data_IF_051946225304
#
_entry.id   IF_051946225304
#
_cell.length_a   1.000
_cell.length_b   1.000
_cell.length_c   1.000
_cell.angle_alpha   90.00
_cell.angle_beta   90.00
_cell.angle_gamma   90.00
#
_symmetry.space_group_name_H-M   'P 1'
#
loop_
_entity.id
_entity.type
_entity.pdbx_description
1 polymer ?
#
# COMPACT_ATOMS: atom_id res chain seq x y z
N UNK A 1 -34.24 -27.59 -28.93
CA UNK A 1 -34.79 -26.98 -27.75
C UNK A 1 -33.52 -26.31 -27.42
N UNK A 2 -33.60 -24.91 -27.91
CA UNK A 2 -32.98 -23.86 -27.61
C UNK A 2 -33.20 -23.22 -26.05
N UNK A 3 -32.20 -23.48 -25.27
CA UNK A 3 -32.18 -22.61 -24.03
C UNK A 3 -31.08 -21.88 -23.82
N UNK A 4 -31.74 -20.84 -23.90
CA UNK A 4 -31.44 -19.00 -23.10
C UNK A 4 -29.86 -18.55 -23.12
N UNK A 5 -29.04 -18.63 -23.80
CA UNK A 5 -28.09 -17.65 -23.45
C UNK A 5 -28.42 -16.38 -22.90
N UNK A 6 -28.63 -16.04 -21.70
CA UNK A 6 -28.73 -15.11 -20.90
C UNK A 6 -27.56 -14.64 -20.18
N UNK A 7 -26.56 -14.06 -21.48
CA UNK A 7 -25.31 -13.19 -21.17
C UNK A 7 -26.10 -12.02 -20.98
N UNK A 8 -26.26 -11.63 -19.07
CA UNK A 8 -26.19 -10.14 -18.96
C UNK A 8 -25.43 -8.62 -20.04
N UNK A 9 -26.14 -8.04 -20.86
CA UNK A 9 -25.44 -7.38 -21.76
C UNK A 9 -25.71 -6.44 -21.23
N UNK A 10 -25.05 -5.98 -19.78
CA UNK A 10 -24.91 -4.89 -19.18
C UNK A 10 -24.22 -3.81 -20.08
N UNK A 11 -24.64 -2.96 -20.25
CA UNK A 11 -23.53 -1.66 -21.42
C UNK A 11 -22.40 -1.87 -20.69
N UNK A 12 -21.59 -2.08 -21.33
CA UNK A 12 -20.11 -1.33 -21.29
C UNK A 12 -20.03 -0.10 -20.36
N UNK A 13 -19.89 -0.05 -19.39
CA UNK A 13 -19.63 1.35 -18.17
C UNK A 13 -18.55 1.95 -19.44
N UNK A 14 -18.70 2.99 -20.10
CA UNK A 14 -17.54 3.88 -20.79
C UNK A 14 -16.54 4.84 -19.10
N UNK A 15 -15.80 3.55 -18.84
CA UNK A 15 -14.47 4.17 -17.77
C UNK A 15 -14.33 5.27 -17.46
N UNK A 16 -14.17 6.18 -18.36
CA UNK A 16 -13.32 7.58 -19.07
C UNK A 16 -14.29 8.81 -18.59
N UNK A 17 -15.65 8.60 -19.40
CA UNK A 17 -17.03 8.85 -19.15
C UNK A 17 -17.44 8.94 -17.72
N UNK A 18 -17.03 8.02 -16.43
CA UNK A 18 -17.85 8.19 -15.11
C UNK A 18 -16.93 9.20 -14.53
N UNK A 19 -18.01 9.90 -14.32
CA UNK A 19 -17.99 11.32 -12.73
C UNK A 19 -17.20 11.23 -11.62
N UNK A 20 -18.19 10.26 -11.17
CA UNK A 20 -18.04 10.07 -9.72
C UNK A 20 -17.60 8.30 -9.64
N UNK A 21 -15.70 8.00 -9.38
CA UNK A 21 -15.18 6.95 -9.68
C UNK A 21 -15.90 5.76 -8.17
N UNK A 22 -16.57 6.63 -7.01
CA UNK A 22 -17.46 5.92 -6.03
C UNK A 22 -18.12 5.21 -6.19
N UNK A 23 -19.23 6.28 -6.86
CA UNK A 23 -20.72 5.58 -7.61
C UNK A 23 -20.88 5.70 -8.99
N UNK A 24 -20.74 4.34 -9.35
CA UNK A 24 -21.01 4.13 -11.39
C UNK A 24 -22.66 4.42 -11.43
N UNK A 25 -23.36 4.14 -10.54
CA UNK A 25 -24.67 3.46 -10.28
C UNK A 25 -25.12 2.48 -9.43
N UNK A 26 -26.11 2.69 -8.84
CA UNK A 26 -26.92 1.97 -7.44
C UNK A 26 -25.95 1.93 -6.02
N UNK A 27 -24.78 2.94 -6.12
CA UNK A 27 -23.82 2.89 -5.15
C UNK A 27 -22.51 1.61 -5.43
N UNK A 28 -22.53 1.17 -6.55
CA UNK A 28 -21.60 0.41 -6.71
C UNK A 28 -20.55 1.34 -7.17
N UNK A 29 -19.08 0.73 -6.30
CA UNK A 29 -17.65 1.82 -6.84
C UNK A 29 -17.05 1.38 -8.49
N UNK A 30 -16.35 2.07 -9.16
CA UNK A 30 -15.33 1.22 -10.54
C UNK A 30 -14.67 0.37 -9.98
N UNK A 31 -14.32 0.57 -8.74
CA UNK A 31 -12.76 -0.54 -8.43
C UNK A 31 -13.54 -1.67 -7.79
N UNK A 32 -15.15 -2.06 -7.58
CA UNK A 32 -15.60 -3.17 -7.21
C UNK A 32 -15.07 -4.20 -7.17
N UNK A 33 -14.66 -4.45 -7.77
CA UNK A 33 -14.00 -6.03 -8.61
C UNK A 33 -11.99 -5.96 -8.10
N UNK A 34 -11.43 -4.83 -8.00
CA UNK A 34 -10.10 -4.63 -7.65
C UNK A 34 -9.68 -5.74 -6.63
N UNK A 35 -9.09 -6.53 -7.04
CA UNK A 35 -7.84 -7.77 -6.97
C UNK A 35 -6.32 -6.88 -5.83
N UNK A 36 -6.20 -7.81 -5.26
CA UNK A 36 -5.01 -7.32 -4.56
C UNK A 36 -3.60 -6.95 -5.76
N UNK A 37 -3.76 -7.20 -6.98
CA UNK A 37 -2.81 -6.97 -7.78
C UNK A 37 -3.14 -5.90 -8.31
N UNK A 38 -4.55 -5.12 -8.47
CA UNK A 38 -4.83 -4.25 -9.34
C UNK A 38 -4.27 -3.11 -8.56
N UNK A 39 -4.84 -2.98 -7.08
CA UNK A 39 -4.56 -2.19 -6.05
C UNK A 39 -3.17 -1.82 -6.25
N UNK A 40 -2.16 -2.72 -6.22
CA UNK A 40 -0.89 -2.81 -6.38
C UNK A 40 0.29 -1.83 -7.39
N UNK A 41 -0.86 -2.23 -8.67
CA UNK A 41 -0.34 -1.60 -9.97
C UNK A 41 -1.20 0.38 -10.16
N UNK A 42 -2.39 0.20 -9.40
CA UNK A 42 -2.69 1.74 -9.01
C UNK A 42 -1.73 2.26 -8.28
N UNK A 43 -1.51 1.90 -7.06
CA UNK A 43 -0.17 2.31 -6.32
C UNK A 43 1.03 2.66 -6.96
N UNK A 44 1.52 2.01 -7.65
CA UNK A 44 2.83 1.96 -8.30
C UNK A 44 2.42 2.22 -10.04
N UNK A 45 1.40 3.30 -10.14
CA UNK A 45 1.05 4.29 -11.25
C UNK A 45 1.27 5.66 -10.50
N UNK A 46 0.44 5.53 -9.14
CA UNK A 46 0.01 7.23 -8.33
C UNK A 46 1.94 7.31 -8.17
N UNK A 47 2.72 6.21 -7.45
CA UNK A 47 4.07 6.17 -7.10
C UNK A 47 4.88 7.12 -8.21
N UNK A 48 5.00 6.16 -9.47
CA UNK A 48 6.11 6.69 -10.38
C UNK A 48 5.26 7.99 -10.99
N UNK A 49 4.25 8.17 -10.87
CA UNK A 49 4.09 9.32 -11.51
C UNK A 49 4.12 10.60 -10.46
N UNK A 50 4.09 10.36 -9.45
CA UNK A 50 4.31 11.69 -8.57
C UNK A 50 5.82 12.08 -8.54
N UNK A 51 6.63 10.66 -8.12
CA UNK A 51 8.10 10.65 -8.14
C UNK A 51 8.32 11.92 -9.52
N UNK A 52 8.15 11.07 -10.82
CA UNK A 52 8.44 12.18 -11.81
C UNK A 52 8.28 13.52 -11.58
N UNK A 53 7.04 13.60 -11.52
CA UNK A 53 6.70 15.46 -11.32
C UNK A 53 7.03 15.87 -10.14
N UNK A 54 7.75 15.47 -8.89
CA UNK A 54 8.03 15.87 -7.66
C UNK A 54 9.79 15.95 -8.36
N UNK A 55 10.34 14.94 -8.97
CA UNK A 55 11.41 15.07 -9.27
C UNK A 55 11.82 16.68 -10.59
N UNK A 56 11.08 16.53 -11.65
CA UNK A 56 10.86 17.68 -12.81
C UNK A 56 10.76 19.28 -11.45
N UNK A 57 9.87 19.66 -10.77
CA UNK A 57 9.81 20.36 -10.02
C UNK A 57 11.04 21.02 -9.04
N UNK A 58 11.57 19.95 -8.58
CA UNK A 58 12.73 19.99 -7.80
C UNK A 58 13.95 20.46 -8.64
N UNK A 59 13.91 19.55 -9.61
CA UNK A 59 15.04 20.31 -10.74
C UNK A 59 15.22 21.42 -11.02
N UNK A 60 14.00 21.65 -11.51
CA UNK A 60 13.31 22.93 -11.97
C UNK A 60 14.48 23.38 -13.59
N UNK A 61 14.75 22.76 -14.55
CA UNK A 61 15.28 22.46 -15.57
C UNK A 61 15.02 21.73 -16.97
N UNK A 62 14.50 22.91 -17.55
CA UNK A 62 13.70 22.07 -19.30
C UNK A 62 14.40 21.07 -19.68
N UNK A 63 16.09 20.95 -19.42
CA UNK A 63 17.02 20.16 -20.42
C UNK A 63 16.83 18.91 -19.30
N UNK A 64 16.28 18.68 -18.72
CA UNK A 64 15.64 17.54 -17.48
C UNK A 64 14.48 17.50 -17.64
N UNK A 65 13.59 17.14 -18.51
CA UNK A 65 12.68 16.31 -18.26
C UNK A 65 12.07 15.08 -17.82
N UNK A 66 12.79 14.41 -17.28
CA UNK A 66 12.95 12.91 -16.15
C UNK A 66 13.65 12.68 -15.67
N UNK A 67 13.43 11.56 -15.49
CA UNK A 67 14.54 10.55 -14.56
C UNK A 67 15.33 9.81 -15.23
N UNK A 68 16.65 10.10 -15.58
CA UNK A 68 17.47 8.71 -15.90
C UNK A 68 16.90 7.86 -15.56
N UNK A 69 17.01 6.22 -16.26
CA UNK A 69 16.24 5.02 -15.66
C UNK A 69 17.30 4.60 -14.80
N UNK A 70 18.36 4.52 -15.01
CA UNK A 70 19.45 3.94 -13.92
C UNK A 70 19.30 5.14 -11.74
N UNK A 71 18.87 5.64 -12.01
CA UNK A 71 18.59 6.35 -10.99
C UNK A 71 17.22 6.38 -10.26
N UNK A 72 16.04 5.52 -11.14
CA UNK A 72 14.98 5.60 -10.53
C UNK A 72 15.08 5.07 -9.69
N UNK A 73 15.20 4.29 -8.96
CA UNK A 73 15.68 3.22 -8.09
C UNK A 73 15.86 4.15 -6.88
N UNK A 74 16.92 4.88 -6.98
CA UNK A 74 17.56 5.92 -5.79
C UNK A 74 16.64 7.33 -5.91
N UNK A 75 16.30 7.98 -6.53
CA UNK A 75 14.92 8.45 -6.29
C UNK A 75 13.55 8.18 -5.88
N UNK A 76 13.47 6.99 -6.25
CA UNK A 76 12.29 6.61 -5.53
C UNK A 76 12.19 6.34 -4.02
N UNK A 77 13.54 5.57 -3.38
CA UNK A 77 13.64 5.69 -1.95
C UNK A 77 14.18 6.94 -1.38
N UNK A 78 15.11 7.95 -2.46
CA UNK A 78 14.85 9.37 -2.02
C UNK A 78 13.65 9.94 -1.29
N UNK A 79 12.78 10.04 -2.19
CA UNK A 79 11.43 10.56 -1.90
C UNK A 79 10.35 10.23 -0.80
N UNK A 80 10.39 8.93 -1.47
CA UNK A 80 9.24 7.83 -0.33
C UNK A 80 9.72 7.21 0.60
N UNK A 81 11.33 6.67 0.94
CA UNK A 81 11.89 6.07 1.84
C UNK A 81 11.32 4.53 1.46
N UNK A 82 11.08 4.16 0.78
CA UNK A 82 10.53 3.16 0.39
C UNK A 82 11.56 2.16 -0.65
N UNK A 83 11.90 1.04 -1.17
CA UNK A 83 12.37 0.15 -1.98
C UNK A 83 11.25 -0.05 -2.85
N UNK A 84 12.02 0.15 -3.97
CA UNK A 84 11.29 -0.03 -5.30
C UNK A 84 11.84 -1.52 -5.84
N UNK A 85 10.61 -2.58 -5.32
CA UNK A 85 10.71 -4.20 -5.59
C UNK A 85 10.22 -4.60 -7.10
N UNK A 86 10.80 -4.77 -8.14
CA UNK A 86 10.71 -4.71 -9.46
C UNK A 86 10.32 -6.41 -9.18
N UNK A 87 10.88 -7.34 -8.14
CA UNK A 87 10.44 -8.61 -8.43
C UNK A 87 9.37 -9.02 -7.83
N UNK A 88 8.77 -8.16 -6.90
CA UNK A 88 7.29 -8.04 -6.41
C UNK A 88 6.15 -8.08 -7.37
N UNK A 89 6.50 -7.46 -8.31
CA UNK A 89 5.57 -7.49 -9.78
C UNK A 89 5.96 -8.24 -11.05
N UNK A 90 6.91 -9.29 -10.12
CA UNK A 90 6.90 -10.86 -11.01
C UNK A 90 8.70 -9.87 -12.42
N UNK A 91 8.37 -8.34 -12.42
CA UNK A 91 9.76 -8.19 -13.40
C UNK A 91 10.89 -8.37 -12.97
N UNK A 92 11.60 -7.72 -14.43
CA UNK A 92 13.07 -8.40 -14.00
C UNK A 92 14.21 -6.73 -13.46
N UNK A 93 13.45 -5.96 -14.90
CA UNK A 93 14.13 -4.48 -14.68
C UNK A 93 13.01 -3.66 -13.96
N UNK A 94 13.92 -2.11 -14.55
CA UNK A 94 12.82 -1.39 -14.45
C UNK A 94 12.22 -0.78 -15.95
N UNK A 95 12.47 -1.05 -16.91
CA UNK A 95 11.80 -1.00 -17.93
C UNK A 95 10.85 -1.91 -18.41
N UNK A 96 11.01 -3.35 -17.65
CA UNK A 96 9.66 -4.52 -17.82
C UNK A 96 8.47 -3.67 -16.66
N UNK A 97 9.29 -3.24 -15.34
CA UNK A 97 8.29 -2.63 -14.72
C UNK A 97 7.59 -1.69 -14.78
N UNK A 98 8.18 -0.25 -15.87
CA UNK A 98 7.39 0.79 -16.56
C UNK A 98 6.52 0.68 -17.11
N UNK A 99 6.29 -1.03 -17.85
CA UNK A 99 5.62 -1.37 -19.59
C UNK A 99 4.04 -1.70 -18.30
N UNK A 100 3.87 -2.15 -17.40
CA UNK A 100 2.84 -2.74 -15.90
C UNK A 100 2.01 -1.18 -16.11
N UNK A 101 2.84 -0.08 -16.27
CA UNK A 101 1.73 1.44 -15.85
C UNK A 101 2.23 2.40 -16.83
N UNK A 102 2.49 1.77 -18.29
CA UNK A 102 2.94 3.04 -19.31
C UNK A 102 1.99 3.26 -20.01
N UNK A 103 0.75 3.46 -19.14
CA UNK A 103 -0.08 4.77 -19.11
C UNK A 103 -0.29 6.03 -18.55
N UNK A 104 0.66 5.66 -17.57
CA UNK A 104 1.14 6.82 -16.31
C UNK A 104 2.61 7.39 -16.57
N UNK A 105 3.77 6.47 -16.67
CA UNK A 105 4.80 6.89 -17.15
C UNK A 105 5.38 6.06 -17.97
N UNK A 106 6.74 6.46 -19.06
CA UNK A 106 7.27 5.69 -20.03
C UNK A 106 8.39 5.70 -19.78
N UNK A 107 9.22 4.87 -20.28
CA UNK A 107 10.65 5.29 -21.08
C UNK A 107 10.85 5.83 -21.91
N UNK A 108 11.30 6.99 -22.10
CA UNK A 108 12.07 7.93 -23.34
C UNK A 108 12.74 7.10 -24.28
N UNK A 109 12.83 6.97 -25.36
CA UNK A 109 14.39 6.63 -26.19
C UNK A 109 14.30 7.85 -27.02
N UNK A 110 15.23 8.16 -27.03
CA UNK A 110 16.80 7.35 -26.89
C UNK A 110 17.36 7.34 -25.39
N UNK A 111 17.00 8.80 -24.89
CA UNK A 111 17.96 9.79 -23.91
C UNK A 111 17.36 8.34 -22.32
N UNK A 112 16.50 7.39 -22.47
CA UNK A 112 16.28 6.77 -21.03
C UNK A 112 16.34 6.87 -19.94
N UNK A 113 14.84 8.18 -20.02
CA UNK A 113 14.78 9.21 -19.05
C UNK A 113 12.84 8.39 -18.77
N UNK A 114 12.89 8.23 -17.53
CA UNK A 114 11.69 7.83 -17.02
C UNK A 114 10.47 9.31 -17.07
N UNK A 115 9.59 9.05 -18.00
CA UNK A 115 8.86 10.48 -17.92
C UNK A 115 7.15 10.11 -17.92
N UNK A 116 6.32 11.20 -17.07
CA UNK A 116 5.18 11.30 -16.92
C UNK A 116 4.32 11.23 -18.45
N UNK A 117 3.03 10.50 -18.44
CA UNK A 117 2.12 10.48 -19.79
C UNK A 117 1.07 11.52 -19.58
N UNK A 118 0.71 11.37 -18.23
CA UNK A 118 -0.46 12.35 -18.17
C UNK A 118 -0.21 13.95 -18.36
N UNK A 119 -0.71 14.59 -18.52
CA UNK A 119 -0.47 16.21 -18.61
C UNK A 119 -0.68 16.86 -17.47
N UNK A 120 -0.22 17.76 -17.23
CA UNK A 120 0.04 18.94 -15.87
C UNK A 120 -1.91 19.57 -16.30
N UNK A 121 -2.52 19.40 -15.23
CA UNK A 121 -3.84 20.35 -14.72
C UNK A 121 -5.20 19.84 -15.50
N UNK A 122 -4.98 18.67 -15.48
CA UNK A 122 -6.40 17.44 -15.86
C UNK A 122 -6.72 16.99 -14.44
N UNK A 123 -7.83 17.67 -14.24
CA UNK A 123 -8.36 17.09 -12.73
C UNK A 123 -7.79 16.30 -11.70
N UNK A 124 -8.91 16.32 -10.43
CA UNK A 124 -8.15 15.77 -9.66
C UNK A 124 -7.16 13.85 -9.72
N UNK A 125 -5.81 14.11 -9.82
CA UNK A 125 -5.12 13.10 -10.25
C UNK A 125 -5.57 11.69 -9.99
N UNK A 126 -6.48 11.53 -8.45
CA UNK A 126 -6.93 9.98 -7.85
C UNK A 126 -7.59 9.55 -9.03
N UNK A 127 -8.96 10.29 -9.41
CA UNK A 127 -9.60 9.38 -9.97
C UNK A 127 -9.61 8.48 -11.47
N UNK A 128 -7.96 9.54 -12.29
CA UNK A 128 -7.56 8.91 -13.24
C UNK A 128 -6.88 7.94 -12.81
N UNK A 129 -6.10 7.04 -11.62
CA UNK A 129 -5.47 6.26 -11.37
C UNK A 129 -6.48 5.17 -11.40
N UNK A 130 -7.55 5.60 -10.73
CA UNK A 130 -8.37 4.05 -10.50
C UNK A 130 -9.08 4.22 -12.20
N UNK A 131 -9.86 4.86 -13.03
CA UNK A 131 -10.02 4.79 -14.41
C UNK A 131 -9.10 4.21 -15.40
N UNK A 132 -7.75 3.98 -15.02
CA UNK A 132 -6.40 3.57 -15.73
C UNK A 132 -6.44 2.28 -15.48
N UNK A 133 -6.60 2.09 -13.73
CA UNK A 133 -6.60 0.78 -13.25
C UNK A 133 -7.00 -0.16 -13.70
N UNK A 134 -8.85 0.08 -13.89
CA UNK A 134 -10.07 -0.74 -14.30
C UNK A 134 -9.79 -0.89 -15.16
N UNK A 135 -9.51 0.11 -16.40
CA UNK A 135 -9.17 -0.27 -18.23
C UNK A 135 -8.23 -1.52 -18.07
N UNK A 136 -7.19 -0.88 -18.04
CA UNK A 136 -6.31 -2.21 -17.55
C UNK A 136 -6.13 -3.80 -16.98
N UNK A 137 -6.94 -3.44 -16.03
CA UNK A 137 -7.94 -4.87 -15.30
C UNK A 137 -8.81 -5.42 -16.47
N UNK A 138 -9.75 -4.72 -16.98
CA UNK A 138 -10.94 -5.05 -18.31
C UNK A 138 -9.86 -6.16 -19.57
N UNK A 139 -9.12 -4.74 -19.82
CA UNK A 139 -8.39 -5.56 -20.58
C UNK A 139 -7.58 -6.53 -20.72
N UNK A 140 -6.88 -6.85 -19.20
CA UNK A 140 -6.32 -8.16 -19.17
C UNK A 140 -7.34 -9.24 -19.05
N UNK A 141 -8.69 -8.98 -18.58
CA UNK A 141 -9.35 -9.71 -18.26
C UNK A 141 -9.77 -10.06 -19.66
N UNK A 142 -10.08 -9.82 -20.93
CA UNK A 142 -10.19 -9.84 -22.05
C UNK A 142 -9.32 -10.71 -23.05
N UNK A 143 -8.05 -10.38 -22.60
CA UNK A 143 -7.27 -11.11 -23.30
C UNK A 143 -7.07 -12.81 -22.59
N UNK A 144 -7.12 -12.99 -21.09
CA UNK A 144 -7.42 -14.01 -20.46
C UNK A 144 -8.52 -14.55 -20.87
N UNK A 145 -9.53 -14.33 -21.13
CA UNK A 145 -10.34 -14.69 -21.43
C UNK A 145 -10.58 -15.23 -22.94
N UNK A 146 -10.00 -14.89 -23.76
CA UNK A 146 -9.15 -15.20 -25.23
C UNK A 146 -8.34 -16.31 -25.36
N UNK A 147 -7.63 -16.24 -24.08
CA UNK A 147 -6.69 -17.49 -24.20
C UNK A 147 -5.20 -17.09 -24.32
N UNK A 148 -5.14 -15.74 -24.11
CA UNK A 148 -3.42 -15.37 -23.98
C UNK A 148 -3.32 -15.48 -22.30
N UNK A 149 -3.00 -16.41 -22.30
CA UNK A 149 -2.35 -17.10 -20.64
C UNK A 149 -0.69 -15.88 -20.30
N UNK A 150 -0.43 -15.11 -21.35
CA UNK A 150 0.82 -14.02 -21.12
C UNK A 150 0.16 -12.54 -20.45
N UNK A 151 -1.07 -12.32 -20.61
CA UNK A 151 -1.84 -11.57 -19.92
C UNK A 151 -2.35 -11.57 -18.64
N UNK A 152 -1.74 -12.93 -17.65
CA UNK A 152 -1.89 -13.54 -16.29
C UNK A 152 -1.12 -12.44 -15.39
N UNK A 153 -1.15 -11.79 -14.21
CA UNK A 153 -0.15 -11.07 -13.51
C UNK A 153 1.00 -12.59 -12.55
N UNK A 154 2.00 -12.15 -12.74
CA UNK A 154 2.88 -12.99 -11.70
C UNK A 154 3.42 -12.40 -10.76
N UNK A 155 2.59 -11.93 -10.13
CA UNK A 155 3.31 -11.43 -8.50
C UNK A 155 3.76 -12.39 -7.51
N UNK A 156 5.21 -11.42 -6.91
CA UNK A 156 5.57 -12.78 -5.76
C UNK A 156 5.62 -11.77 -4.56
N UNK A 157 4.66 -12.51 -4.15
CA UNK A 157 4.56 -12.45 -2.71
C UNK A 157 5.23 -12.40 -1.91
N UNK A 158 6.29 -13.15 -1.77
CA UNK A 158 7.41 -13.51 -0.75
C UNK A 158 8.65 -12.39 -0.98
N UNK A 159 7.99 -11.80 -2.17
CA UNK A 159 8.83 -10.53 -2.39
C UNK A 159 8.57 -8.85 -1.91
N UNK A 160 7.05 -8.84 -1.11
CA UNK A 160 7.03 -8.23 -0.41
C UNK A 160 7.97 -7.43 0.49
N UNK A 161 8.04 -5.98 0.71
CA UNK A 161 8.69 -5.61 1.78
C UNK A 161 7.99 -5.76 3.08
N UNK A 162 9.24 -6.28 3.96
CA UNK A 162 8.79 -6.56 5.16
C UNK A 162 8.37 -5.02 5.73
N UNK A 163 7.36 -4.55 6.82
CA UNK A 163 7.80 -3.47 7.26
C UNK A 163 8.34 -3.15 8.13
N UNK A 164 8.72 -2.08 7.74
CA UNK A 164 10.16 -1.41 8.80
C UNK A 164 9.75 -1.59 10.50
N UNK A 165 10.61 -2.21 10.90
CA UNK A 165 10.75 -2.41 12.62
C UNK A 165 10.37 -0.94 13.02
N UNK A 166 10.18 -0.69 14.10
CA UNK A 166 9.86 0.47 14.96
C UNK A 166 11.70 1.53 15.27
N UNK A 167 11.43 2.05 14.92
CA UNK A 167 12.44 2.69 14.98
C UNK A 167 12.96 3.41 16.74
N UNK A 168 13.75 2.47 17.04
CA UNK A 168 13.73 2.60 18.54
C UNK A 168 14.96 3.54 19.24
N UNK A 169 15.25 3.84 17.97
CA UNK A 169 16.82 4.83 18.39
C UNK A 169 16.14 6.33 18.76
N UNK A 170 15.51 6.76 19.88
CA UNK A 170 15.15 7.58 20.70
C UNK A 170 16.02 7.65 21.94
N UNK A 171 17.51 7.68 21.48
CA UNK A 171 18.25 7.80 22.46
C UNK A 171 18.01 9.10 23.60
N UNK A 172 17.33 8.86 24.83
CA UNK A 172 17.92 9.60 25.53
C UNK A 172 19.22 10.45 25.86
N UNK A 173 18.95 11.71 25.57
CA UNK A 173 20.01 12.41 25.87
C UNK A 173 19.75 12.37 26.94
N UNK A 174 21.58 12.09 28.22
CA UNK A 174 21.50 11.98 28.93
C UNK A 174 22.06 13.74 29.29
N UNK A 175 21.36 14.58 30.10
CA UNK A 175 21.92 15.88 30.32
C UNK A 175 23.15 15.53 31.63
N UNK A 176 24.46 16.30 31.63
CA UNK A 176 24.83 15.95 32.41
C UNK A 176 24.92 16.97 33.18
N UNK A 177 24.54 17.11 34.80
CA UNK A 177 24.29 17.90 35.71
C UNK A 177 23.09 18.83 36.37
N UNK A 178 23.10 18.08 37.48
CA UNK A 178 22.21 18.72 38.41
C UNK A 178 22.74 17.68 39.87
N UNK A 179 23.70 18.29 40.93
CA UNK A 179 24.08 18.46 41.67
C UNK A 179 23.11 17.65 43.13
N UNK A 180 22.84 16.45 44.24
CA UNK A 180 22.49 16.35 45.43
C UNK A 180 23.03 16.85 46.02
N UNK A 181 21.83 17.45 47.12
CA UNK A 181 22.14 18.03 48.51
C UNK A 181 22.11 16.74 49.17
N UNK A 182 23.29 16.01 49.72
CA UNK A 182 23.10 15.77 51.23
C UNK A 182 22.34 16.63 52.81
N UNK A 183 21.51 16.62 53.55
CA UNK A 183 21.90 15.05 54.60
C UNK A 183 20.80 15.51 55.25
N UNK A 184 20.30 14.15 56.10
CA UNK A 184 20.77 14.44 57.81
C UNK A 184 20.89 12.72 58.11
N UNK A 185 21.15 12.34 59.50
CA UNK A 185 21.50 11.18 59.59
C UNK A 185 20.69 11.31 60.92
N UNK A 186 19.84 10.68 61.76
CA UNK A 186 20.00 9.62 63.25
C UNK A 186 19.16 7.79 62.46
N UNK A 187 20.03 6.83 63.40
CA UNK A 187 20.94 6.72 64.37
C UNK A 187 19.50 5.98 64.86
N UNK A 188 19.69 4.62 65.02
CA UNK A 188 19.54 3.51 66.01
C UNK A 188 20.15 2.18 65.85
N UNK A 189 20.20 1.51 66.86
CA UNK A 189 21.14 -0.52 65.90
C UNK A 189 20.60 -1.08 67.56
N UNK A 190 19.34 -2.15 67.04
CA UNK A 190 18.83 -3.29 67.99
C UNK A 190 17.74 -3.64 68.00
N UNK A 191 17.75 -5.12 67.87
CA UNK A 191 18.24 -6.24 67.83
C UNK A 191 17.39 -7.50 67.03
N UNK A 192 18.15 -8.64 67.67
CA UNK A 192 17.78 -9.81 66.07
C UNK A 192 16.68 -10.82 66.83
N UNK A 193 15.62 -11.37 66.26
CA UNK A 193 15.69 -13.07 66.38
C UNK A 193 13.53 -12.63 66.47
N UNK A 194 12.66 -13.03 66.42
CA UNK A 194 11.46 -13.83 66.89
C UNK A 194 9.91 -14.21 65.74
N UNK A 195 10.51 -15.67 65.65
CA UNK A 195 9.04 -16.44 64.98
C UNK A 195 7.86 -16.15 64.61
N UNK A 196 7.66 -16.47 63.46
CA UNK A 196 6.23 -17.40 62.89
C UNK A 196 4.74 -16.74 63.04
N UNK A 197 3.73 -16.46 62.10
CA UNK A 197 3.14 -17.48 61.72
C UNK A 197 1.22 -16.85 61.11
N UNK A 198 1.32 -16.95 60.11
CA UNK A 198 -0.06 -17.28 59.30
C UNK A 198 -1.65 -16.49 59.56
N UNK A 199 -2.16 -15.42 59.13
CA UNK A 199 -2.41 -16.05 57.57
C UNK A 199 -3.84 -15.60 57.44
N UNK A 200 -3.81 -14.77 56.65
CA UNK A 200 -5.62 -15.00 56.03
C UNK A 200 -5.18 -13.71 54.69
N UNK A 201 -5.23 -14.05 53.52
CA UNK A 201 -6.05 -14.38 52.42
C UNK A 201 -7.06 -13.79 51.73
N UNK A 202 -6.99 -13.18 50.63
CA UNK A 202 -7.67 -12.84 49.45
C UNK A 202 -6.67 -12.89 48.40
N UNK A 203 -7.05 -13.90 47.27
CA UNK A 203 -5.82 -13.83 45.64
C UNK A 203 -7.40 -13.65 45.16
N UNK A 204 -7.58 -11.81 44.71
CA UNK A 204 -8.16 -11.35 43.51
C UNK A 204 -7.69 -11.94 42.25
N UNK A 205 -7.84 -12.72 41.25
CA UNK A 205 -7.87 -13.20 39.99
C UNK A 205 -8.45 -11.73 39.11
N UNK A 206 -8.32 -10.65 38.38
CA UNK A 206 -9.13 -10.32 37.18
C UNK A 206 -9.15 -10.99 36.24
N UNK A 207 -10.37 -11.27 35.87
CA UNK A 207 -11.19 -12.29 34.34
C UNK A 207 -10.55 -11.28 33.40
N UNK A 208 -10.53 -10.89 32.08
CA UNK A 208 -11.17 -10.19 31.01
C UNK A 208 -13.03 -10.58 30.59
N UNK A 209 -13.94 -9.62 30.54
CA UNK A 209 -14.82 -9.83 30.67
C UNK A 209 -15.02 -9.84 28.81
N UNK A 210 -16.36 -10.77 28.31
CA UNK A 210 -16.64 -11.27 27.63
C UNK A 210 -17.92 -10.53 26.91
N UNK A 211 -18.11 -10.10 25.53
CA UNK A 211 -19.10 -9.54 24.80
C UNK A 211 -19.22 -8.55 23.82
N UNK A 212 -18.01 -8.56 22.51
CA UNK A 212 -18.48 -7.91 21.39
C UNK A 212 -18.29 -9.18 20.41
N UNK A 213 -19.54 -9.41 19.84
CA UNK A 213 -19.86 -10.34 18.54
C UNK A 213 -19.79 -9.20 17.43
N UNK A 214 -19.22 -9.35 16.62
CA UNK A 214 -18.99 -8.38 15.04
C UNK A 214 -18.90 -9.67 14.35
N UNK A 215 -19.94 -9.58 13.52
CA UNK A 215 -20.26 -10.43 12.44
C UNK A 215 -18.92 -10.91 11.24
N UNK A 216 -18.58 -12.08 11.21
CA UNK A 216 -18.10 -12.80 10.26
C UNK A 216 -18.81 -12.37 8.59
N UNK A 217 -18.29 -11.73 7.66
CA UNK A 217 -19.27 -12.02 6.18
C UNK A 217 -18.97 -13.67 5.39
N UNK A 218 -19.62 -14.27 5.43
CA UNK A 218 -19.97 -15.69 4.71
C UNK A 218 -20.20 -15.51 3.42
N UNK A 219 -19.65 -15.79 2.36
CA UNK A 219 -20.07 -15.68 1.12
C UNK A 219 -21.53 -17.02 0.71
N UNK A 220 -22.35 -16.24 -0.19
CA UNK A 220 -23.83 -17.21 -0.21
C UNK A 220 -23.45 -18.26 -1.45
N UNK A 221 -23.68 -19.44 -0.93
CA UNK A 221 -24.02 -19.93 -1.97
C UNK A 221 -25.27 -20.56 -2.40
N UNK A 222 -26.01 -19.97 -3.37
CA UNK A 222 -27.45 -20.60 -3.38
C UNK A 222 -27.75 -22.10 -3.95
N UNK A 223 -28.61 -22.51 -2.99
CA UNK A 223 -29.34 -23.86 -3.67
C UNK A 223 -30.20 -23.85 -4.25
N UNK A 224 -30.43 -24.83 -5.41
CA UNK A 224 -31.76 -25.12 -5.89
C UNK A 224 -33.02 -25.37 -5.29
N UNK A 225 -33.92 -25.04 -5.48
CA UNK A 225 -35.66 -25.79 -5.56
C UNK A 225 -36.25 -25.09 -6.53
#
# INVERSE_FOLDING_TARGET
>A
EDEDDGMDDAPAVDIFAVKDVSDIGDGEPLFANFMFEDWALMSLRFELFLLVRAFKRDVDDPDRPGIPEAHLTYYYNRYFHKQLNTRFFGMATNADLATLVKDTVRISEPDSLVVAQIEEGTEPVSDVFVKLTEESRRDRQRRIDAGDETAKLKFSVLSAPAPAPPDSKAQARVIPGSAAPRNYQWGQQARPGGWQRQGYGQQSQFRPAAGWKGASYAPKTQGWR
#
